data_IF_427376473531
#
_entry.id   IF_427376473531
#
_cell.length_a   1.000
_cell.length_b   1.000
_cell.length_c   1.000
_cell.angle_alpha   90.00
_cell.angle_beta   90.00
_cell.angle_gamma   90.00
#
_symmetry.space_group_name_H-M   'P 1'
#
loop_
_entity.id
_entity.type
_entity.pdbx_description
1 polymer ?
#
# COMPACT_ATOMS: atom_id res chain seq x y z
N UNK A 1 -3.24 -3.44 14.96
CA UNK A 1 -3.72 -2.16 13.82
C UNK A 1 -3.93 -2.10 12.46
N UNK A 2 -4.76 -1.61 11.88
CA UNK A 2 -4.36 -1.30 10.54
C UNK A 2 -4.29 0.07 10.53
N UNK A 3 -3.91 0.62 9.01
CA UNK A 3 -3.35 1.68 8.70
C UNK A 3 -4.48 2.72 8.73
N UNK A 4 -5.71 2.10 7.88
CA UNK A 4 -7.16 2.88 8.51
C UNK A 4 -7.27 3.07 9.51
N UNK A 5 -7.01 2.17 10.47
CA UNK A 5 -7.78 2.15 11.99
C UNK A 5 -6.97 3.24 12.42
N UNK A 6 -5.47 3.37 12.21
CA UNK A 6 -4.67 4.12 12.89
C UNK A 6 -4.84 5.99 12.49
N UNK A 7 -5.31 5.61 11.28
CA UNK A 7 -5.70 7.26 10.82
C UNK A 7 -7.24 7.74 11.00
N UNK A 8 -8.19 6.41 11.11
CA UNK A 8 -9.04 7.19 11.75
C UNK A 8 -9.21 7.60 13.18
N UNK A 9 -8.62 6.81 14.36
CA UNK A 9 -8.36 7.00 15.24
C UNK A 9 -7.41 8.62 15.16
N UNK A 10 -6.75 8.71 14.83
CA UNK A 10 -5.65 10.21 14.98
C UNK A 10 -6.50 11.26 14.06
N UNK A 11 -7.33 10.97 13.00
CA UNK A 11 -8.67 12.15 12.36
C UNK A 11 -9.48 12.54 13.55
N UNK A 12 -10.07 11.56 14.23
CA UNK A 12 -10.89 11.58 15.04
C UNK A 12 -10.47 12.79 16.79
N UNK A 13 -9.21 12.17 16.73
CA UNK A 13 -8.48 12.81 18.03
C UNK A 13 -8.11 14.32 17.54
N UNK A 14 -7.96 13.98 16.60
CA UNK A 14 -7.28 15.50 15.75
C UNK A 14 -8.15 16.54 15.75
N UNK A 15 -9.85 16.05 15.23
CA UNK A 15 -11.04 17.13 15.35
C UNK A 15 -11.97 17.48 17.23
N UNK A 16 -10.95 16.82 17.83
CA UNK A 16 -11.69 16.77 19.47
C UNK A 16 -13.43 15.82 19.44
N UNK A 17 -13.32 15.14 18.51
CA UNK A 17 -14.67 14.37 19.08
C UNK A 17 -14.48 13.39 19.58
N UNK A 18 -15.63 12.64 20.17
CA UNK A 18 -15.54 11.37 21.06
C UNK A 18 -16.72 10.43 19.89
N UNK A 19 -15.93 9.09 20.29
CA UNK A 19 -16.23 7.76 19.29
C UNK A 19 -18.11 8.31 19.26
N UNK A 20 -18.55 8.13 20.26
CA UNK A 20 -20.14 8.22 20.38
C UNK A 20 -21.02 9.39 19.65
N UNK A 21 -19.87 10.44 19.74
CA UNK A 21 -21.03 11.65 18.55
C UNK A 21 -20.48 11.05 17.07
N UNK A 22 -19.38 11.10 16.90
CA UNK A 22 -18.91 10.79 15.55
C UNK A 22 -19.91 9.40 15.19
N UNK A 23 -20.01 8.21 15.69
CA UNK A 23 -20.94 7.54 15.19
C UNK A 23 -22.74 7.72 15.02
N UNK A 24 -23.30 8.28 16.17
CA UNK A 24 -24.45 8.82 16.09
C UNK A 24 -24.76 10.04 14.68
N UNK A 25 -23.53 10.69 14.78
CA UNK A 25 -24.15 11.87 13.19
C UNK A 25 -23.98 11.00 11.83
N UNK A 26 -22.82 10.18 12.24
CA UNK A 26 -22.34 9.28 10.71
C UNK A 26 -23.77 7.67 11.06
N UNK A 27 -24.66 8.10 11.73
CA UNK A 27 -25.33 6.82 11.71
C UNK A 27 -25.31 5.20 12.23
N UNK A 28 -23.65 5.02 12.67
CA UNK A 28 -23.32 4.03 13.16
C UNK A 28 -23.34 3.84 14.68
N UNK A 29 -23.40 2.32 15.02
CA UNK A 29 -23.52 2.10 16.16
C UNK A 29 -21.82 2.47 16.79
N UNK A 30 -21.61 3.31 18.55
CA UNK A 30 -20.47 3.62 18.41
C UNK A 30 -19.60 2.36 18.69
N UNK A 31 -19.56 0.82 19.08
CA UNK A 31 -18.98 -0.50 19.11
C UNK A 31 -18.33 -1.05 18.12
N UNK A 32 -19.27 -0.47 16.55
CA UNK A 32 -19.02 -0.46 15.66
C UNK A 32 -17.61 0.39 14.76
N UNK A 33 -17.80 1.50 15.19
CA UNK A 33 -16.43 2.74 15.37
C UNK A 33 -15.39 2.26 16.23
N UNK A 34 -15.55 1.72 17.02
CA UNK A 34 -14.51 1.33 18.24
C UNK A 34 -14.10 0.20 17.92
N UNK A 35 -14.88 -0.48 16.80
CA UNK A 35 -13.96 -1.78 16.34
C UNK A 35 -13.27 -2.00 15.32
N UNK A 36 -13.43 -0.66 15.07
CA UNK A 36 -12.82 -0.08 13.44
C UNK A 36 -11.44 0.46 13.91
N UNK A 37 -11.23 1.18 14.93
CA UNK A 37 -10.28 1.64 15.42
C UNK A 37 -9.17 0.77 16.17
N UNK A 38 -9.89 -0.12 16.58
CA UNK A 38 -9.02 -1.42 17.06
C UNK A 38 -8.26 -2.28 16.19
N UNK A 39 -8.84 -1.54 14.83
CA UNK A 39 -8.81 -2.92 13.53
C UNK A 39 -9.10 -4.28 14.02
N UNK A 40 -10.06 -4.29 14.66
CA UNK A 40 -10.84 -5.72 14.65
C UNK A 40 -11.86 -5.98 13.61
N UNK A 41 -12.18 -5.11 13.21
CA UNK A 41 -13.10 -5.08 11.93
C UNK A 41 -12.17 -3.85 10.98
N UNK A 42 -13.06 -4.12 9.79
CA UNK A 42 -12.28 -3.45 9.12
C UNK A 42 -11.69 -4.40 7.74
N UNK A 43 -11.60 -3.65 6.50
CA UNK A 43 -11.74 -2.07 6.44
C UNK A 43 -12.84 -1.56 6.44
N UNK A 44 -13.62 -0.81 6.68
CA UNK A 44 -15.08 -0.06 6.37
C UNK A 44 -15.15 -0.01 4.73
N UNK A 45 -16.38 0.57 4.31
CA UNK A 45 -17.04 0.53 3.29
C UNK A 45 -16.73 2.04 2.46
N UNK A 46 -16.81 2.14 1.70
CA UNK A 46 -16.26 3.86 0.96
C UNK A 46 -17.92 4.76 1.15
N UNK A 47 -18.81 4.20 1.82
CA UNK A 47 -19.98 5.04 2.05
C UNK A 47 -19.21 5.61 3.68
N UNK A 48 -18.68 4.51 4.56
CA UNK A 48 -18.50 4.80 6.09
C UNK A 48 -17.42 6.02 5.56
N UNK A 49 -16.60 6.30 5.09
CA UNK A 49 -15.26 6.78 4.79
C UNK A 49 -15.81 8.51 4.16
N UNK A 50 -17.05 7.83 2.96
CA UNK A 50 -17.65 9.48 2.84
C UNK A 50 -18.29 9.92 3.85
N UNK A 51 -18.92 9.28 4.60
CA UNK A 51 -19.83 10.20 6.03
C UNK A 51 -18.59 10.75 6.74
N UNK A 52 -17.80 10.06 6.94
CA UNK A 52 -16.67 10.61 7.69
C UNK A 52 -16.47 11.64 7.11
N UNK A 53 -15.97 11.82 5.88
CA UNK A 53 -15.39 12.67 5.47
C UNK A 53 -16.51 14.37 5.35
N UNK A 54 -17.92 13.69 5.31
CA UNK A 54 -18.66 14.82 5.53
C UNK A 54 -18.85 15.68 6.61
N UNK A 55 -18.47 14.49 7.52
CA UNK A 55 -19.50 14.97 9.10
C UNK A 55 -17.70 15.54 9.56
N UNK A 56 -16.54 15.40 9.09
CA UNK A 56 -15.36 15.81 9.64
C UNK A 56 -15.12 17.47 8.57
N UNK A 57 -16.06 16.91 7.54
CA UNK A 57 -14.90 18.35 6.92
C UNK A 57 -14.01 18.44 6.20
N UNK A 58 -13.20 16.96 6.10
CA UNK A 58 -12.29 17.03 5.57
C UNK A 58 -11.64 17.45 4.14
N UNK A 59 -10.30 17.88 4.37
CA UNK A 59 -9.60 18.77 3.18
C UNK A 59 -9.82 17.38 2.04
N UNK A 60 -9.80 18.07 0.69
CA UNK A 60 -9.16 17.51 -0.36
C UNK A 60 -7.93 16.02 0.39
N UNK A 61 -6.41 16.94 0.54
CA UNK A 61 -5.58 16.03 1.16
C UNK A 61 -5.62 15.08 2.55
N UNK A 62 -6.75 15.25 2.87
CA UNK A 62 -7.15 14.76 4.30
C UNK A 62 -8.03 13.31 3.79
N UNK A 63 -9.06 13.12 3.20
CA UNK A 63 -9.35 12.27 2.52
C UNK A 63 -8.87 11.24 1.14
N UNK A 64 -8.00 12.29 0.53
CA UNK A 64 -7.00 11.43 -0.45
C UNK A 64 -5.90 10.58 0.51
N UNK A 65 -5.62 11.03 1.60
CA UNK A 65 -4.66 10.30 2.39
C UNK A 65 -5.92 9.47 3.42
N UNK A 66 -6.92 9.50 3.73
CA UNK A 66 -7.72 8.23 4.13
C UNK A 66 -7.94 7.21 3.22
N UNK A 67 -7.98 7.64 1.86
CA UNK A 67 -8.83 6.95 1.27
C UNK A 67 -7.34 5.86 0.76
N UNK A 68 -6.35 6.09 0.66
CA UNK A 68 -5.26 5.51 0.53
C UNK A 68 -4.65 4.50 1.84
N UNK A 69 -5.02 5.17 3.06
CA UNK A 69 -5.47 3.86 4.34
C UNK A 69 -6.30 3.07 3.98
N UNK A 70 -7.51 3.43 3.25
CA UNK A 70 -8.30 2.15 3.19
C UNK A 70 -7.85 1.42 2.37
N UNK A 71 -7.10 1.88 0.88
CA UNK A 71 -6.63 0.40 0.42
C UNK A 71 -5.71 -0.06 0.76
N UNK A 72 -4.79 0.48 1.42
CA UNK A 72 -3.40 -0.30 2.17
C UNK A 72 -3.80 -1.45 3.69
N UNK A 73 -5.12 -1.00 4.18
CA UNK A 73 -5.46 -1.77 4.98
C UNK A 73 -6.59 -3.68 4.62
N UNK A 74 -6.24 -3.60 2.70
CA UNK A 74 -7.03 -4.48 2.31
C UNK A 74 -6.64 -6.07 2.98
N UNK A 75 -7.51 -6.55 3.20
CA UNK A 75 -7.00 -8.29 3.95
C UNK A 75 -6.43 -9.00 3.02
N UNK A 76 -7.25 -9.23 1.82
CA UNK A 76 -7.43 -10.15 0.71
C UNK A 76 -6.59 -9.64 -0.47
N UNK A 77 -6.13 -10.02 -0.87
CA UNK A 77 -5.45 -9.82 -1.95
C UNK A 77 -5.39 -11.65 -3.39
N UNK A 78 -6.08 -11.11 -4.62
CA UNK A 78 -5.86 -11.85 -5.42
C UNK A 78 -4.55 -12.01 -6.13
N UNK A 79 -4.00 -13.38 -5.98
CA UNK A 79 -2.62 -13.44 -7.27
C UNK A 79 -3.45 -12.94 -8.45
N UNK A 80 -2.73 -12.28 -9.78
CA UNK A 80 -2.63 -12.29 -10.31
C UNK A 80 -3.28 -13.04 -12.00
N UNK A 81 -3.83 -13.83 -12.78
CA UNK A 81 -3.66 -15.07 -13.53
C UNK A 81 -2.49 -14.83 -14.95
N UNK A 82 -2.09 -13.64 -14.53
CA UNK A 82 -0.77 -13.41 -14.96
C UNK A 82 0.42 -13.85 -14.82
N UNK A 83 0.33 -14.07 -13.60
CA UNK A 83 1.47 -13.87 -12.41
C UNK A 83 2.35 -15.50 -12.77
N UNK A 84 3.55 -15.41 -12.86
CA UNK A 84 4.30 -16.64 -13.05
C UNK A 84 4.69 -17.58 -11.84
N UNK A 85 4.80 -18.16 -12.18
CA UNK A 85 4.81 -19.65 -10.85
C UNK A 85 6.19 -19.14 -10.02
N UNK A 86 7.22 -18.49 -10.35
CA UNK A 86 7.76 -17.72 -9.04
C UNK A 86 7.09 -17.01 -8.19
N UNK A 87 6.12 -16.05 -9.08
CA UNK A 87 5.68 -14.84 -8.05
C UNK A 87 4.32 -15.76 -7.21
N UNK A 88 3.90 -17.04 -7.62
CA UNK A 88 2.98 -17.79 -6.77
C UNK A 88 3.97 -18.15 -5.61
N UNK A 89 5.16 -18.89 -5.75
CA UNK A 89 6.38 -19.12 -4.72
C UNK A 89 6.44 -18.11 -4.34
N UNK A 90 6.78 -17.21 -4.10
CA UNK A 90 6.90 -15.49 -3.39
C UNK A 90 5.65 -15.60 -2.62
N UNK A 91 4.50 -15.04 -3.15
CA UNK A 91 3.60 -15.41 -2.13
C UNK A 91 2.79 -16.33 -1.28
N UNK A 92 3.71 -17.33 -1.54
CA UNK A 92 2.99 -18.16 -0.33
C UNK A 92 4.55 -18.42 0.67
N UNK A 93 5.29 -18.45 0.14
CA UNK A 93 6.76 -18.40 1.14
C UNK A 93 6.65 -16.88 2.05
N UNK A 94 6.27 -15.65 1.66
CA UNK A 94 6.25 -14.33 2.17
C UNK A 94 4.64 -14.53 2.95
N UNK A 95 3.98 -15.08 2.64
CA UNK A 95 2.23 -15.42 3.56
C UNK A 95 2.82 -16.50 4.75
N UNK A 96 3.33 -17.19 4.43
CA UNK A 96 4.09 -18.25 5.94
C UNK A 96 4.77 -17.16 6.72
N UNK A 97 5.42 -16.19 6.42
CA UNK A 97 6.67 -15.69 7.02
C UNK A 97 6.28 -15.01 7.67
N UNK A 98 4.64 -14.38 7.32
CA UNK A 98 4.73 -12.85 8.09
C UNK A 98 4.26 -12.49 8.89
N UNK A 99 3.84 -13.35 9.63
CA UNK A 99 3.90 -12.99 11.46
C UNK A 99 4.88 -13.19 11.77
N UNK A 100 6.25 -13.87 11.69
CA UNK A 100 7.39 -13.69 12.01
C UNK A 100 8.52 -12.64 11.30
N UNK A 101 8.20 -11.62 10.48
CA UNK A 101 8.88 -10.93 10.03
C UNK A 101 9.10 -10.06 11.35
N UNK A 102 10.39 -9.37 11.43
CA UNK A 102 10.63 -8.07 12.14
C UNK A 102 9.81 -6.80 11.26
N UNK A 103 9.55 -6.14 12.45
CA UNK A 103 9.50 -4.49 11.52
C UNK A 103 10.69 -4.06 10.81
N UNK A 104 11.83 -4.47 11.13
CA UNK A 104 13.24 -3.63 10.01
C UNK A 104 13.08 -4.61 9.01
N UNK A 105 12.89 -5.78 8.95
CA UNK A 105 12.79 -7.08 7.78
C UNK A 105 11.42 -6.38 7.07
N UNK A 106 10.62 -6.60 7.64
CA UNK A 106 9.59 -5.50 6.60
C UNK A 106 9.51 -4.28 5.93
N UNK A 107 10.32 -3.12 6.74
CA UNK A 107 10.99 -2.00 5.87
C UNK A 107 11.83 -1.98 4.84
N UNK A 108 12.99 -3.32 5.19
CA UNK A 108 13.76 -3.62 4.10
C UNK A 108 13.18 -3.86 2.91
N UNK A 109 11.96 -4.82 2.99
CA UNK A 109 11.11 -5.50 1.71
C UNK A 109 10.66 -4.09 0.99
N UNK A 110 9.43 -3.22 2.14
CA UNK A 110 8.59 -2.25 1.62
C UNK A 110 10.45 -1.24 0.90
N UNK A 111 11.12 -1.26 1.17
CA UNK A 111 11.83 -0.12 0.49
C UNK A 111 12.72 -1.04 -0.96
N UNK A 112 12.98 -2.18 -0.42
CA UNK A 112 12.90 -2.87 -2.34
C UNK A 112 11.85 -2.30 -3.13
N UNK A 113 10.53 -2.71 -3.02
CA UNK A 113 9.60 -2.51 -3.62
C UNK A 113 9.28 -1.35 -4.31
N UNK A 114 9.67 -0.36 -3.42
CA UNK A 114 9.63 1.40 -3.23
C UNK A 114 10.85 1.60 -4.82
N UNK A 115 11.53 1.25 -4.77
CA UNK A 115 12.91 1.54 -5.37
C UNK A 115 12.50 0.58 -6.39
N UNK A 116 11.96 -0.35 -7.10
CA UNK A 116 11.70 -0.98 -8.27
C UNK A 116 10.32 -0.15 -8.72
N UNK A 117 9.36 1.09 -8.05
CA UNK A 117 8.62 1.53 -8.20
C UNK A 117 9.25 2.94 -9.05
N UNK A 118 9.93 3.30 -8.50
CA UNK A 118 10.68 4.72 -8.85
C UNK A 118 11.26 5.37 -9.96
N UNK A 119 11.68 3.87 -10.76
CA UNK A 119 12.66 4.20 -11.95
C UNK A 119 13.70 2.83 -11.83
N UNK A 120 13.18 1.97 -12.87
CA UNK A 120 13.85 0.86 -13.59
C UNK A 120 15.55 1.57 -13.55
N UNK A 121 16.37 0.87 -12.94
CA UNK A 121 17.29 -0.26 -14.16
C UNK A 121 16.07 -0.84 -15.12
N UNK A 122 15.45 -0.47 -16.06
CA UNK A 122 14.59 -1.65 -16.32
C UNK A 122 16.12 -2.40 -16.77
N UNK A 123 16.08 -4.05 -16.47
CA UNK A 123 17.21 -4.83 -16.77
C UNK A 123 17.20 -5.49 -18.23
N UNK A 124 16.33 -4.60 -18.87
CA UNK A 124 16.71 -4.44 -20.33
C UNK A 124 16.97 -3.01 -21.20
N UNK A 125 17.30 -2.06 -20.42
CA UNK A 125 17.82 -1.02 -20.54
C UNK A 125 19.22 -0.82 -20.11
N UNK A 126 19.98 -1.88 -19.73
CA UNK A 126 21.27 -1.70 -19.73
C UNK A 126 21.73 -1.47 -20.99
N UNK A 127 22.82 -0.56 -21.18
CA UNK A 127 23.35 -0.58 -22.60
C UNK A 127 23.87 -1.53 -22.49
N UNK A 128 24.02 -2.17 -24.01
CA UNK A 128 24.51 -3.11 -24.13
C UNK A 128 26.18 -2.47 -24.17
N UNK A 129 26.70 -2.99 -23.40
CA UNK A 129 28.56 -3.40 -23.14
C UNK A 129 28.76 -4.06 -24.12
N UNK A 130 28.22 -3.90 -25.37
CA UNK A 130 28.47 -4.87 -26.29
C UNK A 130 28.59 -4.59 -27.84
N UNK A 131 28.31 -3.68 -27.92
CA UNK A 131 28.31 -2.96 -29.44
C UNK A 131 29.70 -2.59 -29.26
N UNK A 132 31.12 -3.13 -28.43
CA UNK A 132 32.16 -2.90 -29.12
C UNK A 132 31.77 -2.84 -30.63
N UNK A 133 32.25 -1.68 -31.46
CA UNK A 133 32.48 -1.50 -32.85
C UNK A 133 33.36 -2.18 -32.71
N UNK A 134 33.31 -3.45 -33.70
CA UNK A 134 34.43 -4.08 -34.11
C UNK A 134 34.92 -2.91 -35.38
N UNK A 135 35.95 -2.09 -35.09
CA UNK A 135 36.17 -1.51 -36.23
C UNK A 135 36.77 -2.63 -37.00
N UNK A 136 35.83 -2.76 -38.36
CA UNK A 136 36.57 -3.70 -39.09
C UNK A 136 37.90 -3.02 -39.86
N UNK A 137 38.80 -3.49 -39.17
CA UNK A 137 39.54 -3.32 -40.13
C UNK A 137 39.71 -3.87 -41.34
N UNK A 138 39.02 -3.19 -42.40
CA UNK A 138 39.13 -3.23 -43.61
C UNK A 138 40.65 -2.90 -43.87
N UNK A 139 41.45 -4.04 -44.25
CA UNK A 139 42.61 -3.72 -44.45
C UNK A 139 42.83 -2.93 -45.80
N UNK A 140 43.97 -2.24 -45.39
CA UNK A 140 44.48 -1.73 -46.61
C UNK A 140 45.27 -2.56 -46.79
N UNK A 141 44.74 -3.34 -48.03
CA UNK A 141 45.73 -3.95 -49.52
C UNK A 141 45.54 -2.91 -50.13
N UNK A 142 46.68 -2.80 -50.29
CA UNK A 142 47.71 -2.49 -51.65
C UNK A 142 48.28 -3.10 -52.12
#
# INVERSE_FOLDING_TARGET
MSPFSERLRALRLRYGVRQKDLAEAMGFEQSYVSALELGIKGPPSRDFVDRLARYLRLSADELAGLLSELEASRRHYTIPQTASSDAYRLCGELWRELDLLSDAQIRVMRQLIETWRRGPVKLGDRPVLGRVMRKDKEGTEM
#
